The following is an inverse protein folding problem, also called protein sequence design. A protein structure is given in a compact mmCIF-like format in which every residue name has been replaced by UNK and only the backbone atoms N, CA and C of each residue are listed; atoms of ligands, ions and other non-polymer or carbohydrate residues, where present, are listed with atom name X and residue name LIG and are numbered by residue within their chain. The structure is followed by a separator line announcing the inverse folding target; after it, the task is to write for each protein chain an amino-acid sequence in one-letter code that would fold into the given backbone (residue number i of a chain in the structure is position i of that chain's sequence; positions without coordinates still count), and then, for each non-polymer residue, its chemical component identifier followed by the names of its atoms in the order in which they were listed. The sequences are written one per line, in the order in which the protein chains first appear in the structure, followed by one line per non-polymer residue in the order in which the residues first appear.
data_IF_515422630843
#
_entry.id   IF_515422630843
#
_cell.length_a   1.000
_cell.length_b   1.000
_cell.length_c   1.000
_cell.angle_alpha   90.00
_cell.angle_beta   90.00
_cell.angle_gamma   90.00
#
_symmetry.space_group_name_H-M   'P 1'
#
loop_
_entity.id
_entity.type
_entity.pdbx_description
1 polymer ?
#
# COMPACT_ATOMS: atom_id res chain seq x y z
N UNK A 1 22.19 -5.49 3.27
CA UNK A 1 20.73 -5.61 1.97
C UNK A 1 20.44 -4.22 2.53
N UNK A 2 20.90 -3.66 1.00
CA UNK A 2 20.82 -2.14 0.37
C UNK A 2 20.06 -2.27 -0.35
N UNK A 3 18.78 -1.47 0.34
CA UNK A 3 17.44 -0.94 -0.40
C UNK A 3 17.95 -0.46 -1.97
N UNK A 4 17.89 -0.72 -2.62
CA UNK A 4 18.04 -0.40 -4.38
C UNK A 4 17.89 1.05 -4.15
N UNK A 5 18.33 2.49 -4.90
CA UNK A 5 18.20 3.75 -4.81
C UNK A 5 17.10 3.95 -5.49
N UNK A 6 16.08 4.02 -5.29
CA UNK A 6 14.41 4.36 -5.79
C UNK A 6 14.53 5.93 -6.61
N UNK A 7 15.19 5.56 -7.72
CA UNK A 7 15.00 7.18 -8.89
C UNK A 7 13.63 7.93 -8.94
N UNK A 8 13.04 7.51 -7.68
CA UNK A 8 11.79 8.80 -7.28
C UNK A 8 12.49 9.92 -6.86
N UNK A 9 12.47 10.94 -8.09
CA UNK A 9 13.04 12.44 -7.24
C UNK A 9 11.58 12.44 -6.20
N UNK A 10 12.25 12.57 -4.73
CA UNK A 10 11.01 13.06 -3.83
C UNK A 10 11.46 14.44 -3.99
N UNK A 11 10.23 15.45 -4.11
CA UNK A 11 10.31 16.64 -3.61
C UNK A 11 9.84 16.64 -2.84
N UNK A 12 11.47 17.59 -2.24
CA UNK A 12 11.49 18.52 -1.24
C UNK A 12 10.92 19.43 -0.86
N UNK A 13 9.37 19.60 -0.96
CA UNK A 13 8.94 20.76 -0.76
C UNK A 13 9.25 21.56 0.71
N UNK A 14 10.11 22.39 0.75
CA UNK A 14 10.19 23.20 1.87
C UNK A 14 9.36 23.97 2.22
N UNK A 15 7.88 23.85 1.39
CA UNK A 15 6.75 24.85 1.46
C UNK A 15 5.83 24.46 2.29
N UNK A 16 5.77 22.98 2.70
CA UNK A 16 4.23 22.16 3.61
C UNK A 16 4.36 22.80 5.14
N UNK A 17 2.81 23.30 5.48
CA UNK A 17 2.79 23.23 6.54
C UNK A 17 3.21 22.57 7.72
N UNK A 18 4.10 22.82 8.55
CA UNK A 18 4.58 21.65 9.25
C UNK A 18 4.10 22.15 11.07
N UNK A 19 4.00 21.61 11.69
CA UNK A 19 3.76 22.08 12.79
C UNK A 19 4.60 20.36 13.93
N UNK A 20 4.88 20.89 14.91
CA UNK A 20 5.41 19.89 15.72
C UNK A 20 3.74 19.13 16.88
N UNK A 21 4.41 17.68 17.58
CA UNK A 21 3.29 17.72 18.62
C UNK A 21 3.17 18.09 19.49
N UNK A 22 3.93 18.97 19.86
CA UNK A 22 3.74 20.51 21.29
C UNK A 22 2.79 21.39 20.46
N UNK A 23 2.75 21.56 19.31
CA UNK A 23 1.88 23.07 18.40
C UNK A 23 0.55 22.46 18.48
N UNK A 24 0.27 21.12 17.95
CA UNK A 24 -0.66 20.62 17.62
C UNK A 24 -1.69 20.52 19.02
N UNK A 25 -1.08 19.45 19.98
CA UNK A 25 -1.52 19.57 21.34
C UNK A 25 -1.90 21.24 21.99
N UNK A 26 -1.28 22.08 21.71
CA UNK A 26 -0.94 23.75 22.53
C UNK A 26 -2.68 23.89 21.29
N UNK A 27 -3.12 23.68 20.42
CA UNK A 27 -4.02 24.04 19.92
C UNK A 27 -5.00 22.82 19.98
N UNK A 28 -5.08 21.94 21.11
CA UNK A 28 -6.54 21.24 21.17
C UNK A 28 -6.60 20.41 20.06
N UNK A 29 -5.87 20.00 19.09
CA UNK A 29 -6.04 19.08 17.70
C UNK A 29 -6.13 17.34 18.66
N UNK A 30 -6.60 16.98 18.13
CA UNK A 30 -6.77 15.36 18.48
C UNK A 30 -6.29 14.46 17.48
N UNK A 31 -6.19 13.45 17.93
CA UNK A 31 -5.59 12.57 16.60
C UNK A 31 -6.52 11.95 16.11
N UNK A 32 -8.01 12.20 16.12
CA UNK A 32 -9.16 11.72 15.41
C UNK A 32 -9.43 12.94 14.40
N UNK A 33 -8.73 14.03 14.25
CA UNK A 33 -8.68 15.27 13.44
C UNK A 33 -7.81 15.04 12.29
N UNK A 34 -6.79 13.99 12.93
CA UNK A 34 -5.46 13.90 11.61
C UNK A 34 -6.22 12.87 10.74
N UNK A 35 -6.82 12.20 11.17
CA UNK A 35 -7.41 11.03 9.85
C UNK A 35 -8.00 12.03 8.51
N UNK A 36 -8.75 13.13 8.80
CA UNK A 36 -9.16 13.92 7.98
C UNK A 36 -8.02 14.73 6.82
N UNK A 37 -6.75 14.67 7.75
CA UNK A 37 -5.61 15.27 6.82
C UNK A 37 -4.46 14.53 5.87
N UNK A 38 -5.22 13.82 5.64
CA UNK A 38 -4.67 12.67 4.68
C UNK A 38 -3.50 12.07 5.16
N UNK A 39 -2.85 12.10 6.95
CA UNK A 39 -2.24 11.95 7.79
C UNK A 39 -2.11 10.63 7.97
N UNK A 40 -0.92 10.05 7.71
CA UNK A 40 -0.03 8.02 7.94
C UNK A 40 -0.80 7.87 9.08
N UNK A 41 -1.30 6.65 9.06
CA UNK A 41 -1.78 6.07 10.38
C UNK A 41 -1.14 5.83 11.40
N UNK A 42 0.30 5.65 11.25
CA UNK A 42 1.43 5.28 12.03
C UNK A 42 1.76 6.78 12.21
N UNK A 43 1.56 8.07 11.85
CA UNK A 43 1.88 9.34 12.85
C UNK A 43 0.91 9.67 13.50
N UNK A 44 -0.44 9.12 12.93
CA UNK A 44 -1.40 9.33 13.97
C UNK A 44 -1.43 8.83 15.49
N UNK A 45 -1.09 7.72 15.51
CA UNK A 45 -0.73 6.29 16.27
C UNK A 45 0.36 6.76 17.34
N UNK A 46 0.85 7.24 16.62
CA UNK A 46 2.34 8.29 17.25
C UNK A 46 2.03 9.74 18.20
N UNK A 47 0.82 10.46 17.23
CA UNK A 47 0.33 11.46 18.46
C UNK A 47 -0.53 11.42 19.37
N UNK A 48 -1.61 10.29 19.17
CA UNK A 48 -1.70 9.60 20.15
C UNK A 48 -1.26 9.58 21.34
N UNK A 49 -0.54 8.25 21.43
CA UNK A 49 0.76 8.07 21.96
C UNK A 49 1.26 9.40 22.73
N UNK A 50 1.66 10.22 21.79
CA UNK A 50 1.98 11.82 23.03
C UNK A 50 1.16 12.02 23.92
N UNK A 51 -0.30 12.10 23.12
CA UNK A 51 -1.08 12.61 24.17
C UNK A 51 -1.47 11.97 25.35
N UNK A 52 -1.17 11.13 25.42
CA UNK A 52 -1.96 10.07 27.16
C UNK A 52 -0.20 10.21 27.72
N UNK A 53 1.04 10.56 27.17
CA UNK A 53 2.24 10.37 27.60
C UNK A 53 2.43 11.69 28.73
N UNK A 54 1.34 12.91 28.18
CA UNK A 54 1.62 14.34 28.42
C UNK A 54 1.11 14.29 30.03
N UNK A 55 0.58 12.99 31.03
CA UNK A 55 0.60 13.03 31.79
C UNK A 55 1.53 12.09 32.35
N UNK A 56 2.05 11.53 31.85
CA UNK A 56 3.13 10.60 32.69
C UNK A 56 4.48 10.51 32.37
N UNK A 57 5.09 11.42 31.84
CA UNK A 57 6.32 11.48 31.09
C UNK A 57 6.85 13.15 30.75
N UNK A 58 8.12 13.02 31.59
CA UNK A 58 9.18 14.27 30.97
C UNK A 58 9.43 14.06 29.82
N UNK A 59 9.77 12.96 29.04
CA UNK A 59 10.00 13.14 27.76
C UNK A 59 9.80 13.93 26.73
N UNK A 60 10.54 15.37 26.23
CA UNK A 60 10.20 16.06 25.54
C UNK A 60 10.31 15.64 24.15
N UNK A 61 11.63 14.68 24.05
CA UNK A 61 11.68 14.21 22.49
C UNK A 61 10.31 14.06 21.90
N UNK A 62 9.32 13.43 21.82
CA UNK A 62 8.05 13.51 20.65
C UNK A 62 7.70 14.64 20.86
N UNK A 63 7.38 15.94 21.74
CA UNK A 63 6.94 17.16 21.63
C UNK A 63 7.74 17.62 20.55
N UNK A 64 8.80 17.16 20.33
CA UNK A 64 9.86 17.82 18.72
C UNK A 64 9.21 17.44 17.73
N UNK A 65 8.51 15.98 17.51
CA UNK A 65 8.57 15.54 16.72
C UNK A 65 7.68 15.97 15.57
N UNK A 66 8.16 16.26 14.04
CA UNK A 66 7.23 17.55 13.27
C UNK A 66 6.53 16.35 12.61
N UNK A 67 4.86 16.82 12.14
CA UNK A 67 3.63 16.74 11.51
C UNK A 67 3.84 17.74 10.46
N UNK A 68 3.58 17.25 9.19
CA UNK A 68 3.16 17.29 7.96
C UNK A 68 2.01 17.23 7.85
N UNK A 69 0.90 18.70 7.32
CA UNK A 69 -0.44 19.11 7.85
C UNK A 69 0.06 19.24 5.84
N UNK A 70 -0.58 17.75 4.88
CA UNK A 70 -1.03 17.48 3.61
C UNK A 70 -2.36 17.91 3.60
N UNK A 71 -2.60 18.50 2.44
CA UNK A 71 -3.98 18.40 1.93
C UNK A 71 -3.92 17.29 0.55
N UNK A 72 -4.73 16.64 0.83
CA UNK A 72 -5.38 15.49 -0.66
C UNK A 72 -5.02 16.72 -1.63
N UNK A 73 -4.72 15.87 -2.74
CA UNK A 73 -4.29 14.55 -3.20
C UNK A 73 -3.14 14.19 -2.71
N UNK A 74 -2.17 15.18 -1.74
CA UNK A 74 -0.83 14.52 -1.38
C UNK A 74 -1.19 13.72 0.08
N UNK A 75 -0.07 13.05 -0.22
CA UNK A 75 0.36 11.95 0.82
C UNK A 75 1.46 11.77 1.54
N UNK A 76 1.41 10.75 2.90
CA UNK A 76 3.29 10.22 3.22
C UNK A 76 3.41 11.18 4.79
N UNK A 77 4.29 10.74 5.25
CA UNK A 77 4.98 11.43 6.13
C UNK A 77 5.46 13.07 6.03
N UNK A 78 6.09 13.21 5.08
CA UNK A 78 6.95 14.62 4.81
C UNK A 78 5.60 15.17 3.35
N UNK A 79 4.53 14.63 3.11
CA UNK A 79 3.77 14.94 1.89
C UNK A 79 4.26 14.52 0.76
N UNK A 80 5.08 13.55 0.45
CA UNK A 80 6.19 13.75 -0.86
C UNK A 80 5.79 12.63 -1.84
N UNK A 81 4.76 12.18 -1.45
CA UNK A 81 3.74 11.40 -2.63
C UNK A 81 2.62 12.91 -3.13
N UNK A 82 2.31 12.46 -4.28
CA UNK A 82 0.99 13.01 -5.21
C UNK A 82 0.69 12.26 -6.00
N UNK A 83 -0.93 11.66 -6.06
CA UNK A 83 -1.57 11.34 -7.23
C UNK A 83 -1.52 12.34 -8.55
N UNK A 84 -0.84 12.20 -9.44
CA UNK A 84 -0.57 12.41 -10.72
C UNK A 84 -2.11 12.92 -11.52
N UNK A 85 -3.01 12.15 -10.97
CA UNK A 85 -4.18 12.97 -12.08
C UNK A 85 -5.33 12.54 -10.52
N UNK A 86 -5.44 13.73 -10.41
CA UNK A 86 -6.81 13.92 -9.44
C UNK A 86 -8.06 14.82 -9.98
N UNK A 87 -8.92 14.56 -9.86
CA UNK A 87 -9.85 15.68 -10.35
C UNK A 87 -11.23 15.79 -9.30
N UNK A 88 -11.12 16.95 -8.60
CA UNK A 88 -11.88 17.22 -7.48
C UNK A 88 -13.28 16.89 -7.41
N UNK A 89 -13.96 16.93 -8.46
CA UNK A 89 -15.04 15.86 -8.44
C UNK A 89 -15.16 14.64 -8.52
N UNK A 90 -14.02 13.76 -8.06
CA UNK A 90 -13.96 11.97 -7.75
C UNK A 90 -14.35 12.14 -6.38
N UNK A 91 -15.21 11.42 -5.78
CA UNK A 91 -16.02 11.22 -4.77
C UNK A 91 -15.39 10.67 -3.99
N UNK A 92 -14.27 8.86 -4.60
CA UNK A 92 -13.48 8.36 -3.64
C UNK A 92 -12.40 7.95 -4.40
N UNK A 93 -11.62 7.56 -3.59
CA UNK A 93 -10.49 6.60 -3.88
C UNK A 93 -10.35 5.43 -4.64
N UNK A 94 -11.48 4.74 -4.70
CA UNK A 94 -11.67 4.24 -6.19
C UNK A 94 -12.34 5.00 -7.24
N UNK A 95 -12.62 5.98 -7.22
CA UNK A 95 -13.27 6.54 -8.42
C UNK A 95 -11.93 6.83 -9.77
N UNK A 96 -11.24 7.40 -8.60
CA UNK A 96 -10.22 7.93 -8.61
C UNK A 96 -8.70 6.56 -9.32
N UNK A 97 -8.86 5.71 -8.64
CA UNK A 97 -8.32 4.32 -9.33
C UNK A 97 -8.99 3.96 -10.67
N UNK A 98 -9.92 4.12 -10.79
CA UNK A 98 -10.78 3.67 -11.66
C UNK A 98 -10.27 4.55 -13.03
N UNK A 99 -10.89 5.80 -12.85
CA UNK A 99 -10.74 7.16 -13.58
C UNK A 99 -9.51 6.89 -14.67
N UNK A 100 -8.44 6.52 -13.52
CA UNK A 100 -6.88 6.28 -13.85
C UNK A 100 -6.61 5.16 -14.68
N UNK A 101 -6.59 4.18 -14.49
CA UNK A 101 -7.14 2.84 -15.37
C UNK A 101 -7.43 2.86 -16.28
N UNK A 102 -8.98 3.22 -16.72
CA UNK A 102 -9.46 3.92 -17.83
C UNK A 102 -8.98 4.72 -19.15
N UNK A 103 -8.06 5.47 -18.28
CA UNK A 103 -7.71 6.10 -19.41
C UNK A 103 -6.06 6.45 -19.72
N UNK A 104 -5.52 5.50 -18.87
CA UNK A 104 -3.76 5.16 -19.09
C UNK A 104 -3.61 3.69 -19.14
N UNK A 105 -4.17 2.43 -19.13
CA UNK A 105 -3.83 1.40 -19.00
C UNK A 105 -3.71 0.88 -21.02
N UNK A 106 -4.35 2.03 -21.85
CA UNK A 106 -3.80 1.63 -23.14
C UNK A 106 -2.01 2.08 -22.88
N UNK A 107 -1.16 2.73 -21.98
CA UNK A 107 0.09 3.05 -22.76
C UNK A 107 1.19 2.86 -21.35
N UNK A 108 0.77 1.57 -20.46
CA UNK A 108 1.94 2.06 -19.45
C UNK A 108 2.49 0.34 -19.82
N UNK A 109 3.75 0.87 -20.87
CA UNK A 109 4.84 0.09 -20.82
C UNK A 109 5.63 -0.83 -20.29
N UNK A 110 5.37 -0.24 -18.75
CA UNK A 110 6.58 -1.14 -17.41
C UNK A 110 5.54 -2.40 -17.18
N UNK A 111 6.34 -3.41 -17.40
CA UNK A 111 6.25 -4.71 -16.95
C UNK A 111 7.01 -4.32 -15.26
N UNK A 112 6.15 -4.53 -14.26
CA UNK A 112 6.45 -4.60 -12.69
C UNK A 112 6.97 -6.34 -12.65
N UNK A 113 8.32 -6.41 -12.65
CA UNK A 113 9.01 -7.87 -12.36
C UNK A 113 8.48 -7.84 -10.94
N UNK A 114 8.32 -9.37 -10.55
CA UNK A 114 8.82 -9.74 -9.10
C UNK A 114 10.51 -10.54 -9.54
N UNK A 115 11.32 -9.49 -8.30
CA UNK A 115 12.11 -9.63 -8.26
C UNK A 115 13.26 -10.50 -7.15
N UNK A 116 12.26 -10.90 -6.17
CA UNK A 116 12.44 -11.85 -5.17
C UNK A 116 12.04 -13.50 -5.83
N UNK A 117 11.65 -13.84 -6.64
CA UNK A 117 11.82 -15.45 -7.51
C UNK A 117 13.00 -15.28 -8.12
N UNK A 118 13.93 -15.94 -8.06
CA UNK A 118 14.71 -16.26 -9.53
C UNK A 118 14.26 -17.40 -11.00
N UNK A 119 14.09 -16.55 -11.42
CA UNK A 119 12.82 -17.45 -12.70
C UNK A 119 13.25 -16.91 -13.85
N UNK A 120 13.74 -17.58 -14.86
CA UNK A 120 13.84 -17.26 -16.67
C UNK A 120 12.88 -17.52 -17.10
N UNK A 121 11.98 -16.38 -17.52
CA UNK A 121 10.82 -16.17 -18.14
C UNK A 121 11.10 -16.36 -19.99
N UNK A 122 12.36 -15.75 -20.00
CA UNK A 122 12.31 -15.42 -21.59
C UNK A 122 13.66 -14.35 -22.00
N UNK A 123 13.79 -13.97 -23.11
CA UNK A 123 14.60 -12.70 -23.29
C UNK A 123 13.83 -11.10 -22.71
N UNK A 124 14.95 -10.68 -21.90
CA UNK A 124 14.08 -9.58 -20.94
C UNK A 124 13.59 -8.19 -22.12
N UNK A 125 12.82 -7.72 -21.84
CA UNK A 125 12.12 -7.54 -20.58
C UNK A 125 11.11 -8.61 -19.94
N UNK A 126 11.30 -9.49 -20.70
CA UNK A 126 9.83 -10.56 -19.75
C UNK A 126 10.47 -10.86 -18.65
N UNK A 127 9.34 -10.90 -17.68
CA UNK A 127 9.74 -11.66 -15.99
C UNK A 127 8.32 -11.96 -15.54
N UNK A 128 8.39 -12.68 -14.43
CA UNK A 128 6.74 -13.55 -13.93
C UNK A 128 6.22 -12.06 -13.30
N UNK A 129 5.04 -12.53 -13.48
CA UNK A 129 3.84 -11.75 -12.87
C UNK A 129 3.83 -12.29 -11.35
N UNK A 130 3.55 -11.94 -10.43
CA UNK A 130 3.39 -11.90 -8.63
C UNK A 130 2.36 -12.94 -9.42
N UNK A 131 1.04 -12.89 -9.74
CA UNK A 131 0.33 -13.68 -10.51
C UNK A 131 -0.09 -14.80 -10.63
N UNK A 132 1.87 -15.42 -11.52
CA UNK A 132 1.79 -16.98 -12.26
C UNK A 132 3.07 -17.32 -11.06
N UNK A 133 3.04 -17.01 -10.10
CA UNK A 133 3.73 -17.81 -9.03
C UNK A 133 2.22 -18.49 -8.40
N UNK A 134 3.01 -20.27 -8.03
CA UNK A 134 2.11 -21.11 -7.79
C UNK A 134 0.66 -21.01 -8.22
N UNK A 135 0.39 -20.54 -9.07
CA UNK A 135 -0.91 -20.91 -10.42
C UNK A 135 -0.94 -22.23 -10.92
N UNK A 136 -0.07 -23.57 -10.55
CA UNK A 136 -0.05 -24.82 -11.05
C UNK A 136 0.80 -24.82 -12.28
N UNK A 137 1.11 -23.27 -13.10
CA UNK A 137 1.76 -23.82 -14.59
C UNK A 137 2.76 -23.03 -14.70
N UNK A 138 4.01 -24.36 -14.59
CA UNK A 138 5.08 -23.61 -14.99
C UNK A 138 5.39 -22.61 -15.77
N UNK A 139 5.82 -21.20 -15.52
CA UNK A 139 6.51 -20.40 -16.15
C UNK A 139 7.49 -20.01 -16.38
N UNK A 140 8.42 -20.55 -15.59
CA UNK A 140 10.07 -20.60 -15.56
C UNK A 140 10.37 -21.16 -16.74
N UNK A 141 11.50 -21.06 -17.54
CA UNK A 141 12.14 -21.92 -18.59
C UNK A 141 13.87 -22.70 -17.77
N UNK A 142 13.64 -21.85 -16.70
CA UNK A 142 14.95 -22.95 -16.29
C UNK A 142 14.19 -23.96 -15.03
N UNK A 143 13.61 -24.00 -14.88
CA UNK A 143 12.68 -24.87 -13.73
C UNK A 143 11.84 -24.79 -13.54
N UNK A 144 11.23 -25.28 -12.57
CA UNK A 144 9.44 -25.08 -11.95
C UNK A 144 9.97 -23.93 -10.29
N UNK A 145 11.09 -22.79 -10.47
CA UNK A 145 10.99 -22.31 -9.33
C UNK A 145 9.55 -21.70 -8.79
N UNK A 146 8.86 -20.98 -9.81
CA UNK A 146 7.65 -20.34 -9.93
C UNK A 146 6.36 -21.63 -8.99
N UNK A 147 6.52 -22.71 -9.18
CA UNK A 147 5.78 -23.87 -9.06
C UNK A 147 6.27 -24.42 -7.62
N UNK A 148 7.39 -24.20 -6.99
CA UNK A 148 8.42 -24.93 -5.78
C UNK A 148 7.58 -24.54 -4.51
N UNK A 149 7.77 -25.10 -3.56
CA UNK A 149 7.24 -24.59 -2.24
C UNK A 149 6.31 -24.11 -2.22
N UNK A 150 5.36 -24.54 -3.07
CA UNK A 150 3.49 -23.77 -3.01
C UNK A 150 3.27 -23.90 -1.71
N UNK A 151 2.97 -25.86 -1.11
CA UNK A 151 2.72 -25.83 0.23
C UNK A 151 3.01 -25.13 1.09
N UNK A 152 4.17 -24.34 1.41
CA UNK A 152 4.05 -23.37 2.54
C UNK A 152 3.13 -22.26 2.18
N UNK A 153 2.24 -21.75 1.08
CA UNK A 153 0.80 -20.75 1.22
C UNK A 153 -0.05 -21.81 2.08
N UNK A 154 0.08 -23.59 1.48
CA UNK A 154 -1.33 -23.92 2.12
C UNK A 154 -1.43 -24.75 3.08
N UNK A 155 -0.45 -24.18 4.30
CA UNK A 155 -0.03 -24.69 5.63
C UNK A 155 -1.41 -23.91 6.57
N UNK A 156 -1.93 -23.30 5.96
CA UNK A 156 -3.13 -22.63 6.96
C UNK A 156 -4.56 -23.22 6.09
N UNK A 157 -5.08 -23.98 6.89
CA UNK A 157 -6.82 -24.50 6.84
C UNK A 157 -7.74 -23.31 6.93
N UNK A 158 -8.65 -22.95 6.26
CA UNK A 158 -9.61 -22.04 6.12
C UNK A 158 -10.17 -22.57 7.11
N UNK A 159 -10.70 -21.48 7.99
CA UNK A 159 -11.89 -21.55 8.92
C UNK A 159 -13.41 -21.78 7.98
N UNK A 160 -13.98 -22.55 8.92
CA UNK A 160 -15.92 -22.56 8.22
C UNK A 160 -16.24 -21.50 7.34
N UNK A 161 -15.67 -20.20 8.07
CA UNK A 161 -16.52 -18.77 7.22
C UNK A 161 -15.25 -18.36 5.80
N UNK A 162 -14.73 -19.20 5.62
CA UNK A 162 -13.43 -18.46 4.55
C UNK A 162 -13.78 -19.44 3.40
N UNK A 163 -13.43 -18.51 2.24
CA UNK A 163 -13.03 -19.21 0.44
C UNK A 163 -11.43 -18.72 0.64
N UNK A 164 -11.23 -20.45 -0.18
CA UNK A 164 -9.78 -20.46 -0.12
C UNK A 164 -9.65 -20.29 -2.04
N UNK A 165 -8.75 -19.08 -2.40
CA UNK A 165 -8.52 -18.45 -3.61
C UNK A 165 -7.79 -19.69 -4.17
N UNK A 166 -7.46 -19.48 -5.42
CA UNK A 166 -6.46 -20.78 -5.74
C UNK A 166 -5.05 -20.46 -5.78
N UNK A 167 -4.46 -19.61 -5.58
CA UNK A 167 -3.27 -18.82 -5.12
C UNK A 167 -2.87 -18.81 -3.40
N UNK A 168 -3.89 -19.86 -2.92
CA UNK A 168 -3.93 -19.68 -1.59
C UNK A 168 -4.39 -18.54 -0.20
N UNK A 169 -4.47 -17.49 -1.13
CA UNK A 169 -5.73 -16.26 -0.44
C UNK A 169 -6.93 -16.81 0.25
N UNK A 170 -7.03 -15.97 1.38
CA UNK A 170 -8.07 -16.12 2.01
C UNK A 170 -9.36 -15.00 1.94
N UNK A 171 -10.43 -15.32 2.07
CA UNK A 171 -11.93 -14.15 1.89
C UNK A 171 -12.51 -14.83 2.13
N UNK A 172 -13.20 -14.07 3.18
CA UNK A 172 -14.40 -14.28 3.78
C UNK A 172 -15.73 -14.79 2.63
N UNK A 173 -16.39 -15.81 3.19
CA UNK A 173 -17.18 -16.33 2.15
C UNK A 173 -18.05 -15.71 1.61
N UNK A 174 -18.64 -14.57 2.68
CA UNK A 174 -19.87 -13.36 1.89
C UNK A 174 -19.39 -12.82 0.52
N UNK A 175 -17.65 -12.77 0.68
CA UNK A 175 -16.86 -12.21 -0.65
C UNK A 175 -17.19 -12.89 -1.71
N UNK A 176 -17.17 -14.28 -1.53
CA UNK A 176 -16.60 -15.00 -2.52
C UNK A 176 -18.12 -14.90 -3.93
N UNK A 177 -17.78 -14.51 -4.79
CA UNK A 177 -18.95 -14.64 -6.18
C UNK A 177 -19.59 -13.38 -5.71
N UNK A 178 -19.82 -12.60 -4.58
CA UNK A 178 -20.65 -10.95 -4.77
C UNK A 178 -20.54 -10.47 -5.49
N UNK A 179 -19.75 -10.27 -6.11
CA UNK A 179 -19.48 -9.28 -7.59
C UNK A 179 -18.44 -9.89 -8.60
N UNK A 180 -19.12 -10.19 -9.45
CA UNK A 180 -18.56 -10.25 -10.89
C UNK A 180 -17.07 -9.49 -11.38
N UNK A 181 -17.54 -8.37 -11.28
CA UNK A 181 -16.75 -6.96 -11.76
C UNK A 181 -15.42 -7.03 -10.77
N UNK A 182 -15.33 -7.01 -9.44
CA UNK A 182 -14.58 -6.96 -8.62
C UNK A 182 -14.45 -8.61 -8.17
N UNK A 183 -12.64 -9.27 -8.62
CA UNK A 183 -12.78 -10.88 -7.95
C UNK A 183 -11.71 -9.80 -6.46
N UNK A 184 -12.83 -10.33 -5.69
CA UNK A 184 -11.95 -10.67 -4.29
C UNK A 184 -10.66 -11.64 -3.91
N UNK A 185 -10.08 -12.59 -4.88
CA UNK A 185 -9.23 -13.18 -4.89
C UNK A 185 -8.22 -12.53 -6.33
N UNK A 186 -7.31 -12.10 -5.53
CA UNK A 186 -5.98 -11.67 -6.44
C UNK A 186 -5.94 -12.24 -7.67
N UNK A 187 -5.93 -13.67 -7.51
CA UNK A 187 -5.99 -14.53 -9.12
C UNK A 187 -7.24 -14.53 -9.84
N UNK A 188 -7.91 -13.81 -9.52
CA UNK A 188 -9.17 -13.67 -10.22
C UNK A 188 -10.36 -15.25 -10.27
N UNK A 189 -10.01 -16.00 -9.05
CA UNK A 189 -10.69 -17.48 -8.86
C UNK A 189 -11.85 -17.38 -8.37
#
# INVERSE_FOLDING_TARGET
MDELPTNFHIEKHNSFLKFTFGELSKRNITSQQLYLWSTPIDIIERYQFYLNQLSTLNDKSLETQVFYNCTFPRFGPMCQYEMNYYNESQISLYDIIYDYYNRYLSNSTFLTCYIHLQCIRGPSPLCINWREICDGRVNCIDGKFDEEHCWQLEINECTDNEYRCTNGQYIPKSFFRDNRDIPDCIDTS
#
